data_IF_243905180777
#
_entry.id   IF_243905180777
#
_cell.length_a   1.000
_cell.length_b   1.000
_cell.length_c   1.000
_cell.angle_alpha   90.00
_cell.angle_beta   90.00
_cell.angle_gamma   90.00
#
_symmetry.space_group_name_H-M   'P 1'
#
loop_
_entity.id
_entity.type
_entity.pdbx_description
1 polymer ?
#
# COMPACT_ATOMS: atom_id res chain seq x y z
N UNK A 1 -4.22 79.17 -2.98
CA UNK A 1 -4.92 77.55 -2.95
C UNK A 1 -4.00 76.70 -3.60
N UNK A 2 -3.78 75.52 -2.82
CA UNK A 2 -3.48 74.62 -3.31
C UNK A 2 -3.15 72.93 -2.46
N UNK A 3 -3.37 72.53 -2.44
CA UNK A 3 -3.05 71.32 -1.34
C UNK A 3 -2.12 70.26 -0.83
N UNK A 4 -2.05 69.79 0.46
CA UNK A 4 -1.28 69.06 1.16
C UNK A 4 -1.54 67.50 0.54
N UNK A 5 -0.22 67.20 0.05
CA UNK A 5 -0.14 65.33 -0.54
C UNK A 5 0.06 65.23 0.39
N UNK A 6 -1.06 64.16 0.80
CA UNK A 6 -0.98 62.80 1.50
C UNK A 6 -0.21 61.67 1.15
N UNK A 7 0.59 61.40 1.80
CA UNK A 7 1.93 60.06 1.67
C UNK A 7 1.33 59.23 2.22
N UNK A 8 0.20 58.59 0.97
CA UNK A 8 -0.04 57.12 1.93
C UNK A 8 0.84 55.79 1.48
N UNK A 9 2.00 55.57 2.62
CA UNK A 9 2.73 54.32 2.52
C UNK A 9 2.11 53.36 2.64
N UNK A 10 2.52 52.27 1.78
CA UNK A 10 1.55 50.96 1.67
C UNK A 10 2.35 50.38 1.98
N UNK A 11 1.31 49.74 3.52
CA UNK A 11 2.21 48.37 4.10
C UNK A 11 1.91 47.12 2.90
N UNK A 12 3.13 46.69 1.75
CA UNK A 12 3.28 45.44 1.72
C UNK A 12 2.84 44.21 2.93
N UNK A 13 1.79 43.64 2.89
CA UNK A 13 1.31 42.54 3.45
C UNK A 13 2.08 41.53 2.77
N UNK A 14 3.38 40.80 3.32
CA UNK A 14 3.49 39.58 2.70
C UNK A 14 2.77 38.41 3.27
N UNK A 15 1.55 37.91 2.37
CA UNK A 15 0.75 37.23 2.92
C UNK A 15 1.65 35.85 2.38
N UNK A 16 2.41 35.27 3.10
CA UNK A 16 2.99 34.04 3.04
C UNK A 16 1.73 32.88 2.69
N UNK A 17 1.62 32.52 1.48
CA UNK A 17 0.77 31.14 0.86
C UNK A 17 1.44 30.22 1.95
N UNK A 18 -0.02 30.24 3.30
CA UNK A 18 0.40 28.94 3.98
C UNK A 18 -0.91 27.81 3.51
N UNK A 19 0.12 27.40 2.19
CA UNK A 19 -0.60 25.78 1.45
C UNK A 19 -1.06 25.33 2.75
N UNK A 20 -2.66 25.10 2.47
CA UNK A 20 -3.68 24.25 3.66
C UNK A 20 -2.55 23.20 3.95
N UNK A 21 -2.33 23.18 5.12
CA UNK A 21 -1.86 21.72 5.62
C UNK A 21 -3.04 20.74 5.65
N UNK A 22 -2.94 19.71 5.40
CA UNK A 22 -4.40 18.53 5.32
C UNK A 22 -4.18 17.42 3.92
N UNK A 23 -5.32 16.70 4.08
CA UNK A 23 -5.39 16.50 2.87
C UNK A 23 -5.34 17.13 1.27
N UNK A 24 -4.56 16.46 0.17
CA UNK A 24 -4.32 16.88 -1.39
C UNK A 24 -5.48 16.16 -1.80
N UNK A 25 -6.33 16.23 -2.68
CA UNK A 25 -6.98 15.75 -3.48
C UNK A 25 -8.25 14.92 -2.75
N UNK A 26 -8.72 14.30 -3.94
CA UNK A 26 -9.80 12.86 -3.30
C UNK A 26 -9.44 11.77 -3.68
N UNK A 27 -10.29 10.51 -3.35
CA UNK A 27 -10.12 9.38 -3.83
C UNK A 27 -10.97 9.13 -5.17
N UNK A 28 -9.75 8.46 -5.98
CA UNK A 28 -10.88 8.06 -7.10
C UNK A 28 -11.27 6.35 -6.72
N UNK A 29 -11.88 5.88 -7.56
CA UNK A 29 -12.43 4.43 -7.66
C UNK A 29 -12.97 4.06 -6.25
N UNK A 30 -13.32 2.75 -5.87
CA UNK A 30 -13.83 2.36 -5.18
C UNK A 30 -14.30 3.25 -3.57
N UNK A 31 -13.18 3.66 -2.74
CA UNK A 31 -12.85 4.62 -1.84
C UNK A 31 -13.58 6.15 -2.06
N UNK A 32 -14.12 6.24 -3.44
CA UNK A 32 -14.38 7.83 -4.02
C UNK A 32 -15.32 8.24 -2.95
N UNK A 33 -15.33 9.54 -2.37
CA UNK A 33 -15.94 9.96 -0.50
C UNK A 33 -15.75 9.69 0.69
N UNK A 34 -14.51 9.22 0.71
CA UNK A 34 -13.54 9.33 1.78
C UNK A 34 -13.39 10.42 2.31
N UNK A 35 -13.58 10.93 3.62
CA UNK A 35 -13.16 12.09 4.09
C UNK A 35 -12.04 12.20 5.28
N UNK A 36 -12.16 11.11 5.88
CA UNK A 36 -10.95 10.68 6.71
C UNK A 36 -11.62 11.79 7.95
N UNK A 37 -10.71 13.03 8.35
CA UNK A 37 -10.94 13.37 9.85
C UNK A 37 -11.91 14.90 8.93
N UNK A 38 -12.06 14.74 8.18
CA UNK A 38 -12.80 16.00 7.64
C UNK A 38 -12.46 17.30 8.07
N UNK A 39 -13.23 18.18 8.22
CA UNK A 39 -12.69 19.74 8.65
C UNK A 39 -12.01 19.67 10.05
N UNK A 40 -11.74 18.51 10.60
CA UNK A 40 -11.28 18.92 11.84
C UNK A 40 -9.68 19.80 11.94
N UNK A 41 -9.72 20.15 13.01
CA UNK A 41 -8.50 21.05 12.73
C UNK A 41 -6.73 20.27 13.09
N UNK A 42 -6.28 20.58 12.25
CA UNK A 42 -5.05 19.76 12.05
C UNK A 42 -4.52 19.77 13.53
N UNK A 43 -3.91 18.57 13.88
CA UNK A 43 -3.14 18.32 15.03
C UNK A 43 -1.63 17.62 15.09
N UNK A 44 -0.65 18.30 15.74
CA UNK A 44 1.05 18.13 15.04
C UNK A 44 1.40 17.39 16.06
N UNK A 45 1.30 16.06 16.10
CA UNK A 45 2.05 14.93 17.39
C UNK A 45 3.50 15.69 17.57
N UNK A 46 3.52 15.84 19.08
CA UNK A 46 5.46 15.99 18.99
C UNK A 46 5.91 15.03 19.68
N UNK A 47 5.43 13.67 20.33
CA UNK A 47 5.90 12.56 20.56
C UNK A 47 5.01 11.15 19.99
N UNK A 48 5.69 10.09 20.25
CA UNK A 48 5.00 9.17 19.76
C UNK A 48 3.67 8.18 20.71
N UNK A 49 4.09 8.92 21.80
CA UNK A 49 2.70 8.74 22.52
C UNK A 49 1.44 9.60 21.98
N UNK A 50 1.99 11.08 21.73
CA UNK A 50 0.24 11.77 21.14
C UNK A 50 0.16 11.37 20.26
N UNK A 51 1.41 10.92 19.18
CA UNK A 51 0.84 10.01 17.64
C UNK A 51 -0.54 9.07 18.03
N UNK A 52 0.47 8.23 19.19
CA UNK A 52 -0.50 7.20 19.26
C UNK A 52 -2.03 7.84 19.59
N UNK A 53 -1.87 8.33 20.54
CA UNK A 53 -3.06 8.57 21.17
C UNK A 53 -3.81 9.80 20.13
N UNK A 54 -3.83 9.99 19.25
CA UNK A 54 -4.63 10.77 18.07
C UNK A 54 -4.80 9.94 17.44
N UNK A 55 -3.90 8.66 16.98
CA UNK A 55 -5.45 7.52 16.22
C UNK A 55 -5.91 6.67 16.72
N UNK A 56 -5.58 6.21 17.79
CA UNK A 56 -6.34 5.31 18.78
C UNK A 56 -8.12 5.80 19.43
N UNK A 57 -7.43 7.36 19.69
CA UNK A 57 -9.07 7.85 20.29
C UNK A 57 -10.25 8.12 19.02
N UNK A 58 -11.42 8.37 19.71
CA UNK A 58 -12.47 8.49 18.50
C UNK A 58 -12.62 9.39 18.38
N UNK A 59 -11.83 10.76 18.14
CA UNK A 59 -12.40 11.30 17.71
C UNK A 59 -12.04 11.94 16.20
N UNK A 60 -12.75 12.84 15.68
CA UNK A 60 -12.22 12.73 13.97
C UNK A 60 -11.13 13.74 14.02
N UNK A 61 -10.13 13.55 13.35
CA UNK A 61 -8.79 14.05 13.24
C UNK A 61 -7.88 14.20 11.70
N UNK A 62 -7.59 15.42 11.65
CA UNK A 62 -6.21 15.34 10.94
C UNK A 62 -5.26 15.39 11.46
N UNK A 63 -4.38 14.38 11.52
CA UNK A 63 -3.03 14.33 12.13
C UNK A 63 -1.59 14.88 11.24
N UNK A 64 -0.84 15.75 11.21
CA UNK A 64 -0.23 15.97 10.36
C UNK A 64 1.12 15.07 10.90
N UNK A 65 1.79 14.93 10.81
CA UNK A 65 3.25 14.50 10.38
C UNK A 65 4.49 15.00 9.88
N UNK A 66 5.21 15.82 11.18
CA UNK A 66 6.19 16.58 10.09
C UNK A 66 7.84 16.46 10.61
N UNK A 67 7.86 15.16 10.99
CA UNK A 67 9.11 14.39 11.73
C UNK A 67 9.08 12.97 11.23
N UNK A 68 10.03 12.19 11.13
CA UNK A 68 10.13 10.81 11.83
C UNK A 68 9.84 10.72 13.12
N UNK A 69 8.80 9.40 13.24
CA UNK A 69 8.40 8.72 14.62
C UNK A 69 8.85 7.32 14.21
N UNK A 70 10.04 7.73 15.18
CA UNK A 70 10.99 6.12 15.48
C UNK A 70 10.80 5.56 16.56
N UNK A 71 9.82 4.04 16.45
CA UNK A 71 9.21 2.83 17.72
C UNK A 71 10.59 2.16 17.41
N UNK A 72 11.58 1.98 16.89
CA UNK A 72 12.33 1.59 17.10
C UNK A 72 13.14 1.16 18.63
N UNK A 73 13.44 0.25 19.24
CA UNK A 73 13.18 0.19 20.85
C UNK A 73 12.35 0.65 21.53
N UNK A 74 11.21 1.16 21.17
CA UNK A 74 10.62 1.73 22.78
C UNK A 74 9.79 0.83 23.17
N UNK A 75 10.00 -0.62 23.00
CA UNK A 75 8.57 -1.81 23.33
C UNK A 75 10.08 -2.69 23.80
N UNK A 76 11.24 -2.13 23.53
CA UNK A 76 12.32 -3.31 24.11
C UNK A 76 12.80 -4.44 22.75
N UNK A 77 13.54 -5.78 23.16
CA UNK A 77 13.59 -6.19 22.15
C UNK A 77 13.23 -8.00 22.43
N UNK A 78 13.11 -9.19 21.85
CA UNK A 78 12.64 -9.84 22.68
C UNK A 78 13.17 -11.13 22.16
N UNK A 79 14.06 -12.39 22.85
CA UNK A 79 14.45 -13.54 22.17
C UNK A 79 13.58 -14.72 21.71
N UNK A 80 13.56 -15.38 20.46
CA UNK A 80 12.25 -16.39 20.51
C UNK A 80 13.30 -17.25 19.43
N UNK A 81 13.04 -18.73 19.48
CA UNK A 81 12.99 -19.38 17.85
C UNK A 81 12.78 -19.07 16.99
N UNK A 82 13.63 -19.85 15.50
CA UNK A 82 12.87 -19.56 14.46
C UNK A 82 13.26 -20.85 13.76
N UNK A 83 13.52 -20.45 12.49
CA UNK A 83 14.10 -21.18 11.27
C UNK A 83 14.34 -20.57 9.58
N UNK A 84 15.07 -21.12 8.90
CA UNK A 84 15.60 -20.87 7.63
C UNK A 84 14.81 -21.49 6.86
N UNK A 85 14.02 -20.88 6.32
CA UNK A 85 13.28 -22.03 5.37
C UNK A 85 13.81 -21.37 3.60
N UNK A 86 14.29 -20.73 3.96
CA UNK A 86 14.69 -19.95 2.15
C UNK A 86 16.59 -20.40 1.91
N UNK A 87 16.90 -20.12 3.21
CA UNK A 87 18.22 -20.60 3.11
C UNK A 87 18.78 -20.07 4.76
N UNK A 88 20.36 -20.20 4.83
CA UNK A 88 20.87 -20.14 5.90
C UNK A 88 21.84 -18.72 5.63
N UNK A 89 22.44 -19.40 3.72
CA UNK A 89 23.09 -17.65 3.62
C UNK A 89 22.79 -16.21 3.71
N UNK A 90 23.74 -15.64 4.23
CA UNK A 90 24.09 -14.10 4.10
C UNK A 90 22.52 -13.56 2.76
N UNK A 91 21.96 -12.39 3.53
CA UNK A 91 21.00 -12.01 2.89
C UNK A 91 19.95 -12.56 2.44
N UNK A 92 19.77 -14.01 2.94
CA UNK A 92 18.40 -14.56 3.02
C UNK A 92 18.00 -14.09 4.18
N UNK A 93 16.38 -13.87 4.61
CA UNK A 93 14.90 -13.61 5.39
C UNK A 93 15.82 -14.91 6.01
N UNK A 94 15.14 -15.12 7.62
CA UNK A 94 14.87 -15.93 8.74
C UNK A 94 13.18 -15.63 9.14
N UNK A 95 12.97 -16.71 9.91
CA UNK A 95 11.28 -16.75 9.93
C UNK A 95 11.55 -16.56 11.71
N UNK A 96 10.59 -15.69 12.46
CA UNK A 96 10.43 -16.32 13.94
C UNK A 96 9.36 -17.07 13.48
N UNK A 97 9.54 -17.89 14.50
CA UNK A 97 8.27 -19.32 14.80
C UNK A 97 7.06 -18.49 15.65
N UNK A 98 5.98 -17.94 14.73
CA UNK A 98 4.91 -17.33 15.23
C UNK A 98 4.30 -18.59 15.36
N UNK A 99 3.48 -18.70 16.28
CA UNK A 99 2.50 -19.67 16.39
C UNK A 99 2.28 -20.89 15.66
N UNK A 100 3.76 -21.27 15.81
CA UNK A 100 4.47 -22.71 15.89
C UNK A 100 4.47 -22.87 14.12
N UNK A 101 4.68 -21.91 13.26
CA UNK A 101 4.70 -21.47 11.90
C UNK A 101 5.57 -22.26 11.40
N UNK A 102 7.11 -22.09 12.16
CA UNK A 102 8.22 -23.20 11.63
C UNK A 102 8.01 -24.47 11.74
N UNK A 103 7.43 -25.17 13.04
CA UNK A 103 6.79 -26.31 12.79
C UNK A 103 5.69 -26.86 12.06
N UNK A 104 4.70 -26.23 11.76
CA UNK A 104 3.46 -26.45 11.17
C UNK A 104 3.66 -26.24 9.42
N UNK A 105 4.24 -25.62 8.65
CA UNK A 105 4.14 -24.70 7.39
C UNK A 105 5.85 -25.51 6.83
N UNK A 106 7.36 -25.50 8.24
CA UNK A 106 8.14 -25.40 7.36
C UNK A 106 9.05 -26.45 8.29
N UNK A 107 8.47 -27.82 8.48
CA UNK A 107 8.88 -28.88 9.38
C UNK A 107 10.62 -29.21 9.41
N UNK A 108 11.16 -29.50 7.61
CA UNK A 108 12.13 -29.26 7.19
C UNK A 108 13.17 -28.43 7.33
N UNK A 109 13.13 -27.40 7.61
CA UNK A 109 13.55 -26.27 7.55
C UNK A 109 14.65 -26.39 8.72
N UNK A 110 15.96 -26.22 8.21
CA UNK A 110 16.84 -25.73 9.95
C UNK A 110 16.49 -24.47 11.04
N UNK A 111 16.39 -25.20 12.09
CA UNK A 111 16.24 -24.85 12.85
C UNK A 111 16.96 -23.12 13.80
N UNK A 112 16.12 -22.36 14.01
CA UNK A 112 17.69 -21.00 15.12
C UNK A 112 16.44 -21.09 15.91
N UNK A 113 17.47 -21.65 17.36
CA UNK A 113 17.49 -21.55 18.54
C UNK A 113 17.57 -20.02 19.26
N UNK A 114 17.60 -19.01 18.54
CA UNK A 114 17.42 -17.86 19.43
C UNK A 114 17.45 -16.59 17.91
N UNK A 115 16.41 -15.69 17.79
CA UNK A 115 16.56 -14.56 16.88
C UNK A 115 15.93 -13.76 17.96
N UNK A 116 17.01 -12.40 17.55
CA UNK A 116 16.19 -11.39 17.92
C UNK A 116 15.63 -10.25 17.72
N UNK A 117 14.01 -9.99 17.81
CA UNK A 117 13.83 -9.11 17.05
C UNK A 117 12.88 -7.63 18.03
N UNK A 118 12.92 -6.75 17.33
CA UNK A 118 11.96 -5.47 18.29
C UNK A 118 10.89 -5.94 18.23
N UNK A 119 9.91 -5.32 19.34
CA UNK A 119 8.63 -5.71 19.68
C UNK A 119 8.38 -4.48 19.26
N UNK A 120 8.58 -3.48 19.08
CA UNK A 120 7.76 -2.32 18.84
C UNK A 120 7.03 -2.74 17.26
N UNK A 121 7.65 -3.36 16.44
CA UNK A 121 6.59 -3.80 15.06
C UNK A 121 5.91 -4.73 15.33
N UNK A 122 5.32 -5.59 16.37
CA UNK A 122 4.78 -6.80 16.77
C UNK A 122 3.23 -5.46 17.05
N UNK A 123 3.32 -5.00 17.75
CA UNK A 123 2.36 -4.29 18.24
C UNK A 123 1.98 -2.89 17.52
N UNK A 124 1.45 -2.98 16.11
CA UNK A 124 0.74 -2.00 15.12
C UNK A 124 -0.20 -1.30 15.67
N UNK A 125 0.10 0.11 15.43
CA UNK A 125 -1.35 1.27 16.03
C UNK A 125 -2.50 0.82 15.44
N UNK A 126 -3.25 0.96 16.70
CA UNK A 126 -4.93 0.54 16.29
C UNK A 126 -5.34 1.97 15.45
N UNK A 127 -5.76 1.98 14.21
CA UNK A 127 -6.05 3.31 14.07
C UNK A 127 -8.13 3.24 14.15
N UNK A 128 -8.52 3.97 14.51
CA UNK A 128 -9.81 4.18 14.74
C UNK A 128 -10.42 5.05 13.34
N UNK A 129 -11.69 5.12 13.29
CA UNK A 129 -12.63 5.65 12.58
C UNK A 129 -12.46 7.36 12.26
N UNK A 130 -12.31 7.48 11.03
CA UNK A 130 -12.59 9.12 11.02
C UNK A 130 -11.50 9.78 10.86
N UNK A 131 -9.82 9.37 10.33
CA UNK A 131 -8.66 9.90 10.38
C UNK A 131 -8.50 10.20 9.29
N UNK A 132 -7.51 11.44 9.71
CA UNK A 132 -6.90 11.60 8.30
C UNK A 132 -5.27 11.78 9.17
N UNK A 133 -4.65 10.81 8.44
CA UNK A 133 -3.32 10.73 8.75
C UNK A 133 -2.14 11.59 7.57
N UNK A 134 -1.51 12.85 7.59
CA UNK A 134 -1.06 13.21 6.52
C UNK A 134 0.72 13.47 6.71
N UNK A 135 1.63 13.08 5.99
CA UNK A 135 2.78 13.53 5.95
C UNK A 135 3.10 15.28 5.46
N UNK A 136 4.01 16.16 6.29
CA UNK A 136 4.32 17.53 5.43
C UNK A 136 5.31 17.26 4.99
N UNK A 137 5.32 17.50 3.18
CA UNK A 137 6.19 17.34 2.56
C UNK A 137 7.04 16.14 2.10
N UNK A 138 8.53 15.83 2.44
CA UNK A 138 8.77 14.79 2.86
C UNK A 138 9.36 14.23 4.26
N UNK A 139 8.65 14.65 5.34
CA UNK A 139 9.05 14.16 6.93
C UNK A 139 8.32 13.70 7.01
N UNK A 140 6.92 12.89 6.88
CA UNK A 140 6.45 12.16 7.33
C UNK A 140 6.80 10.82 7.54
N UNK A 141 7.46 10.26 8.62
CA UNK A 141 8.05 9.00 8.94
C UNK A 141 7.28 8.39 10.14
N UNK A 142 7.02 6.82 9.72
CA UNK A 142 6.70 6.12 10.68
C UNK A 142 7.97 4.92 10.81
N UNK A 143 8.63 4.45 11.55
CA UNK A 143 9.78 4.02 11.76
C UNK A 143 9.68 3.11 12.82
N UNK A 144 10.02 1.56 12.26
CA UNK A 144 10.00 0.62 13.52
C UNK A 144 8.31 0.01 13.83
N UNK A 145 7.46 0.69 13.55
CA UNK A 145 5.92 0.44 13.58
C UNK A 145 5.15 0.21 12.78
N UNK A 146 3.84 -0.36 12.47
CA UNK A 146 2.71 -0.43 11.45
C UNK A 146 1.95 0.20 12.00
N UNK A 147 0.80 0.41 10.90
CA UNK A 147 -0.66 0.78 11.69
C UNK A 147 -1.56 -0.43 11.40
N UNK A 148 -2.43 -0.87 12.05
CA UNK A 148 -4.08 -1.59 11.93
C UNK A 148 -4.99 -1.55 11.94
N UNK A 149 -6.16 -1.23 10.94
CA UNK A 149 -7.19 -0.85 10.74
C UNK A 149 -8.51 -1.67 10.61
N UNK A 150 -8.92 -2.20 11.71
CA UNK A 150 -9.94 -3.59 11.89
C UNK A 150 -11.11 -3.18 13.54
N UNK A 151 -11.82 -4.30 13.60
CA UNK A 151 -12.59 -3.96 14.34
C UNK A 151 -13.85 -3.34 13.74
N UNK A 152 -14.33 -3.26 12.44
CA UNK A 152 -15.09 -2.30 12.05
C UNK A 152 -15.10 -0.71 11.50
N UNK A 153 -13.71 -0.19 11.84
CA UNK A 153 -13.34 1.52 11.96
C UNK A 153 -13.47 1.46 9.64
N UNK A 154 -13.67 2.53 10.07
CA UNK A 154 -14.43 3.17 8.52
C UNK A 154 -13.90 4.75 8.36
N UNK A 155 -13.76 5.01 7.16
CA UNK A 155 -13.23 6.40 6.82
C UNK A 155 -12.06 6.77 7.06
N UNK A 156 -10.89 6.18 6.58
CA UNK A 156 -9.71 6.56 6.99
C UNK A 156 -8.89 7.15 5.90
N UNK A 157 -8.17 8.31 5.77
CA UNK A 157 -6.81 8.76 5.03
C UNK A 157 -5.94 8.59 5.52
N UNK A 158 -4.69 7.82 4.89
CA UNK A 158 -3.27 7.70 5.18
C UNK A 158 -2.60 8.29 3.50
N UNK A 159 -2.29 9.54 3.68
CA UNK A 159 -1.54 10.28 2.76
C UNK A 159 -0.20 10.97 2.83
N UNK A 160 0.58 10.31 1.89
CA UNK A 160 1.98 11.01 1.99
C UNK A 160 2.57 10.66 3.04
N UNK A 161 2.52 9.88 3.22
CA UNK A 161 3.33 8.75 5.10
C UNK A 161 4.69 7.68 4.28
N UNK A 162 5.98 7.65 5.45
CA UNK A 162 6.67 6.74 5.00
C UNK A 162 6.57 5.92 5.96
N UNK A 163 6.11 4.34 5.73
CA UNK A 163 6.56 3.42 6.36
C UNK A 163 7.82 2.59 6.09
N UNK A 164 8.93 2.32 7.66
CA UNK A 164 10.18 1.62 7.13
C UNK A 164 10.80 0.94 8.40
N UNK A 165 11.62 0.41 8.13
CA UNK A 165 12.30 -0.75 9.45
C UNK A 165 11.60 -1.14 10.31
N UNK A 166 11.03 -2.46 9.67
CA UNK A 166 9.97 -2.99 10.43
C UNK A 166 10.71 -4.33 10.56
N UNK A 167 11.95 -4.34 10.93
CA UNK A 167 12.24 -6.07 11.67
C UNK A 167 12.60 -6.64 9.69
N UNK A 168 13.57 -5.96 9.19
CA UNK A 168 13.51 -6.24 7.83
C UNK A 168 13.66 -7.99 7.62
N UNK A 169 14.86 -8.41 8.56
CA UNK A 169 15.38 -9.39 8.39
C UNK A 169 14.36 -10.80 8.96
N UNK A 170 13.35 -10.35 9.23
CA UNK A 170 12.33 -11.71 9.47
C UNK A 170 11.23 -11.70 9.29
N UNK A 171 10.83 -13.00 8.37
CA UNK A 171 9.43 -13.02 8.47
C UNK A 171 8.63 -13.16 9.24
N UNK A 172 7.81 -12.26 9.44
CA UNK A 172 6.62 -12.70 11.02
C UNK A 172 7.27 -11.32 11.82
N UNK A 173 8.61 -10.63 11.01
CA UNK A 173 8.93 -9.63 12.14
C UNK A 173 8.29 -7.93 11.98
N UNK A 174 7.08 -7.89 11.62
CA UNK A 174 6.07 -6.90 11.45
C UNK A 174 5.10 -6.52 9.92
N UNK A 175 4.63 -6.31 9.81
CA UNK A 175 3.78 -5.66 8.94
C UNK A 175 3.91 -3.93 8.66
N UNK A 176 3.41 -3.31 7.54
CA UNK A 176 3.60 -1.96 7.55
C UNK A 176 2.41 -1.85 7.70
N UNK A 177 1.28 -2.13 6.65
CA UNK A 177 -0.13 -1.64 6.68
C UNK A 177 -0.79 -2.95 6.48
N UNK A 178 -2.03 -2.48 7.43
CA UNK A 178 -2.66 -4.00 7.74
C UNK A 178 -3.95 -3.82 8.21
N UNK A 179 -5.01 -3.74 7.45
CA UNK A 179 -6.64 -3.87 7.15
C UNK A 179 -7.06 -5.18 6.96
N UNK A 180 -8.23 -5.03 8.18
CA UNK A 180 -9.19 -6.69 8.25
C UNK A 180 -10.30 -6.34 9.04
N UNK A 181 -11.64 -5.92 8.43
CA UNK A 181 -12.88 -5.73 9.12
C UNK A 181 -12.86 -4.07 8.87
N UNK A 182 -12.64 -3.63 7.90
CA UNK A 182 -12.62 -1.87 7.59
C UNK A 182 -13.31 -1.52 6.66
N UNK A 183 -14.36 -0.48 6.06
CA UNK A 183 -14.81 0.17 5.14
C UNK A 183 -14.28 1.62 4.93
N UNK A 184 -14.07 2.32 3.44
CA UNK A 184 -13.93 3.49 3.03
C UNK A 184 -12.20 3.96 3.39
N UNK A 185 -11.19 3.47 3.09
CA UNK A 185 -9.91 3.51 3.46
C UNK A 185 -9.53 3.72 2.04
N UNK A 186 -8.80 5.28 2.17
CA UNK A 186 -7.83 5.60 1.27
C UNK A 186 -6.18 5.83 1.27
N UNK A 187 -4.89 5.16 1.11
CA UNK A 187 -4.23 5.13 1.11
C UNK A 187 -3.09 5.62 -0.17
N UNK A 188 -2.79 6.88 0.04
CA UNK A 188 -2.33 7.83 -1.22
C UNK A 188 -0.59 8.48 -0.84
N UNK A 189 -0.07 8.51 -2.28
CA UNK A 189 1.31 8.87 -2.26
C UNK A 189 2.17 8.30 -0.78
N UNK A 190 2.23 7.17 -0.22
CA UNK A 190 2.50 6.14 0.84
C UNK A 190 3.98 5.36 0.10
N UNK A 191 5.02 5.68 0.94
CA UNK A 191 6.30 4.69 0.41
C UNK A 191 6.14 3.75 1.53
N UNK A 192 6.59 2.84 1.44
CA UNK A 192 6.85 1.15 2.61
C UNK A 192 8.10 0.38 1.94
N UNK A 193 8.83 0.82 3.20
CA UNK A 193 9.96 -0.05 2.68
C UNK A 193 10.89 -0.72 3.75
N UNK A 194 11.63 -1.63 3.25
CA UNK A 194 12.56 -2.43 4.59
C UNK A 194 11.45 -2.96 5.61
N UNK A 195 10.35 -4.18 4.90
CA UNK A 195 9.48 -4.00 6.33
C UNK A 195 9.98 -6.05 6.65
N UNK A 196 9.94 -6.17 7.09
CA UNK A 196 10.05 -7.86 7.74
C UNK A 196 9.39 -8.54 6.68
N UNK A 197 7.92 -8.81 6.99
CA UNK A 197 6.56 -9.49 6.24
C UNK A 197 5.49 -8.28 5.22
N UNK A 198 4.79 -8.52 5.15
CA UNK A 198 3.60 -7.96 4.71
C UNK A 198 3.63 -6.16 4.64
N UNK A 199 4.06 -5.44 3.47
CA UNK A 199 4.04 -4.10 3.18
C UNK A 199 2.32 -3.71 3.30
N UNK A 200 1.78 -4.31 2.65
CA UNK A 200 0.35 -4.05 2.53
C UNK A 200 -0.22 -5.24 3.00
N UNK A 201 -1.25 -5.76 3.79
CA UNK A 201 -2.18 -6.75 4.01
C UNK A 201 -3.32 -5.96 4.27
N UNK A 202 -4.39 -6.74 3.55
CA UNK A 202 -6.13 -6.64 3.73
C UNK A 202 -6.39 -8.09 3.53
N UNK A 203 -6.96 -8.56 5.09
CA UNK A 203 -8.06 -9.46 5.27
C UNK A 203 -7.51 -9.84 6.70
N UNK A 204 -8.09 -11.74 7.34
CA UNK A 204 -9.36 -11.96 6.24
C UNK A 204 -10.37 -11.48 6.41
N UNK A 205 -11.07 -10.59 7.47
CA UNK A 205 -12.22 -9.94 7.47
C UNK A 205 -12.26 -9.13 6.22
N UNK A 206 -13.51 -8.66 5.93
CA UNK A 206 -13.80 -7.68 4.67
C UNK A 206 -13.71 -6.19 5.01
N UNK A 207 -12.09 -6.02 3.97
CA UNK A 207 -12.10 -4.37 3.98
C UNK A 207 -12.97 -3.51 3.23
N UNK A 208 -13.99 -4.15 2.60
CA UNK A 208 -14.93 -3.11 1.68
C UNK A 208 -14.19 -2.29 0.54
N UNK A 209 -14.50 -1.20 1.02
CA UNK A 209 -13.89 -0.11 -0.45
C UNK A 209 -12.48 0.24 0.27
N UNK A 210 -11.80 0.23 -0.56
CA UNK A 210 -10.05 0.34 -0.30
C UNK A 210 -9.43 0.94 -1.49
N UNK A 211 -8.99 2.39 -1.63
CA UNK A 211 -8.25 2.91 -2.98
C UNK A 211 -6.81 2.85 -2.50
N UNK A 212 -5.72 2.36 -2.59
CA UNK A 212 -4.65 2.09 -2.97
C UNK A 212 -4.27 3.73 -4.51
N UNK A 213 -3.90 4.53 -4.50
CA UNK A 213 -3.10 5.34 -5.14
C UNK A 213 -1.65 6.12 -5.38
N UNK A 214 -0.76 5.94 -6.14
CA UNK A 214 0.20 6.99 -6.02
C UNK A 214 1.12 6.49 -5.20
N UNK A 215 1.23 4.81 -4.69
CA UNK A 215 2.12 4.68 -3.91
C UNK A 215 3.12 3.90 -4.19
N UNK A 216 4.32 3.69 -3.15
CA UNK A 216 5.49 3.62 -3.64
C UNK A 216 5.65 2.36 -2.96
N UNK A 217 5.93 1.16 -3.26
CA UNK A 217 6.56 -0.26 -2.91
C UNK A 217 7.45 -0.54 -2.91
N UNK A 218 8.33 -0.47 -2.33
CA UNK A 218 9.77 -0.31 -2.35
C UNK A 218 10.50 -1.50 -1.66
N UNK A 219 10.57 -2.91 -2.32
CA UNK A 219 11.05 -4.11 -2.45
C UNK A 219 12.41 -4.18 -2.06
N UNK A 220 13.33 -3.01 -2.31
CA UNK A 220 14.75 -3.04 -1.92
C UNK A 220 15.32 -3.23 -0.63
N UNK A 221 15.94 -4.34 0.03
CA UNK A 221 16.37 -4.87 0.98
C UNK A 221 17.77 -5.58 0.76
N UNK A 222 18.24 -5.69 2.14
CA UNK A 222 19.16 -6.36 1.95
C UNK A 222 18.96 -8.13 2.76
N UNK A 223 17.69 -8.23 3.33
CA UNK A 223 16.91 -9.42 3.41
C UNK A 223 16.11 -10.35 2.55
N UNK A 224 15.68 -10.88 1.87
CA UNK A 224 14.91 -11.58 1.18
C UNK A 224 14.94 -13.06 0.89
N UNK A 225 13.67 -13.43 1.31
CA UNK A 225 12.90 -14.96 1.02
C UNK A 225 13.37 -15.59 -0.26
N UNK A 226 13.87 -14.85 -1.26
CA UNK A 226 14.73 -15.19 -2.45
C UNK A 226 16.16 -14.69 -2.27
N UNK A 227 16.58 -14.61 -1.32
CA UNK A 227 17.96 -14.06 -0.98
C UNK A 227 18.73 -13.42 -2.28
N UNK A 228 18.11 -12.58 -3.33
CA UNK A 228 18.65 -11.62 -4.06
C UNK A 228 18.05 -10.32 -3.58
N UNK A 229 17.83 -10.16 -2.71
CA UNK A 229 17.37 -8.72 -2.52
C UNK A 229 15.78 -7.72 -3.07
N UNK A 230 15.17 -9.01 -3.61
CA UNK A 230 13.97 -8.28 -3.83
C UNK A 230 12.98 -8.94 -3.02
N UNK A 231 12.59 -8.58 -2.42
CA UNK A 231 11.29 -8.37 -1.35
C UNK A 231 10.08 -9.79 -1.65
N UNK A 232 9.95 -10.79 -1.28
CA UNK A 232 8.56 -11.36 -1.57
C UNK A 232 6.92 -11.07 -1.03
N UNK A 233 7.19 -10.54 0.40
CA UNK A 233 6.18 -10.09 0.90
C UNK A 233 5.13 -9.10 0.49
N UNK A 234 5.26 -8.37 -0.63
CA UNK A 234 4.80 -7.25 -0.70
C UNK A 234 3.45 -6.70 0.09
N UNK A 235 2.73 -7.06 -1.31
CA UNK A 235 0.46 -6.45 -1.27
C UNK A 235 0.32 -7.84 -0.96
N UNK A 236 -0.54 -8.37 -0.26
CA UNK A 236 -1.57 -9.34 -0.07
C UNK A 236 -3.55 -9.22 0.32
N UNK A 237 -3.99 -9.47 -1.02
CA UNK A 237 -5.06 -8.90 -1.05
C UNK A 237 -6.21 -10.24 -0.71
N UNK A 238 -6.52 -10.61 0.77
CA UNK A 238 -7.36 -11.70 0.93
C UNK A 238 -8.60 -11.41 1.79
N UNK A 239 -9.22 -9.99 1.62
CA UNK A 239 -10.69 -9.91 2.47
C UNK A 239 -12.03 -10.86 1.62
N UNK A 240 -12.61 -11.02 2.62
CA UNK A 240 -13.95 -11.96 2.45
C UNK A 240 -14.54 -11.31 1.18
N UNK A 241 -14.54 -9.79 1.13
CA UNK A 241 -15.93 -9.18 0.30
C UNK A 241 -15.12 -7.64 0.22
N UNK A 242 -13.52 -7.83 -0.76
CA UNK A 242 -13.21 -6.51 -0.82
C UNK A 242 -13.46 -5.94 -2.45
N UNK A 243 -13.60 -4.72 -2.27
CA UNK A 243 -13.22 -3.82 -3.61
C UNK A 243 -12.18 -2.70 -3.30
N UNK A 244 -11.15 -2.90 -4.29
CA UNK A 244 -10.04 -2.33 -4.23
C UNK A 244 -9.83 -1.83 -5.75
N UNK A 245 -9.19 -0.43 -5.57
CA UNK A 245 -8.86 0.52 -6.78
C UNK A 245 -7.16 0.09 -6.35
N UNK A 246 -6.61 0.07 -7.22
CA UNK A 246 -5.00 -0.16 -7.54
C UNK A 246 -4.40 0.70 -8.61
N UNK A 247 -4.00 2.02 -8.53
CA UNK A 247 -4.29 2.42 -9.20
C UNK A 247 -2.81 4.20 -8.78
N UNK A 248 -2.03 3.74 -10.39
CA UNK A 248 -0.53 4.69 -10.47
C UNK A 248 -0.03 4.18 -8.87
N UNK A 249 0.41 3.36 -8.58
CA UNK A 249 1.51 2.53 -7.63
C UNK A 249 2.25 2.39 -8.74
N UNK A 250 3.87 2.30 -7.88
CA UNK A 250 5.03 2.36 -8.19
C UNK A 250 5.38 0.85 -7.59
N UNK A 251 5.65 -0.34 -7.80
CA UNK A 251 5.80 -1.72 -6.91
C UNK A 251 7.17 -2.04 -8.00
N UNK A 252 7.95 -2.05 -7.19
CA UNK A 252 9.74 -2.51 -7.84
C UNK A 252 10.16 -2.64 -6.59
N UNK A 253 11.06 -3.34 -7.41
CA UNK A 253 12.43 -5.08 -6.69
C UNK A 253 11.27 -5.78 -5.60
N UNK A 254 10.73 -6.47 -6.40
CA UNK A 254 9.80 -7.56 -5.52
C UNK A 254 10.28 -8.49 -5.87
N UNK A 255 9.52 -10.02 -5.99
CA UNK A 255 9.76 -11.38 -6.20
C UNK A 255 8.22 -11.96 -6.02
N UNK A 256 7.73 -11.95 -5.53
CA UNK A 256 6.46 -12.61 -5.41
C UNK A 256 5.38 -11.47 -4.94
N UNK A 257 4.27 -11.60 -4.72
CA UNK A 257 2.94 -11.34 -4.24
C UNK A 257 2.53 -9.55 -4.27
N UNK A 258 2.87 -9.35 -5.79
CA UNK A 258 2.75 -7.86 -6.45
C UNK A 258 2.25 -7.41 -7.18
N UNK A 259 0.10 -7.59 -6.98
CA UNK A 259 -0.18 -8.36 -5.66
C UNK A 259 -0.70 -9.71 -5.40
N UNK A 260 -0.42 -10.67 -4.63
CA UNK A 260 -1.75 -11.66 -4.33
C UNK A 260 -2.68 -11.30 -4.23
N UNK A 261 -3.93 -11.86 -4.75
CA UNK A 261 -5.48 -11.76 -4.88
C UNK A 261 -6.21 -13.21 -4.40
N UNK A 262 -6.79 -12.62 -3.35
CA UNK A 262 -7.43 -14.45 -3.01
C UNK A 262 -8.89 -13.50 -2.35
N UNK A 263 -9.59 -14.85 -1.38
CA UNK A 263 -10.41 -14.49 -0.42
C UNK A 263 -11.58 -14.26 -1.69
N UNK A 264 -12.69 -13.37 -1.32
CA UNK A 264 -13.32 -12.75 -2.41
C UNK A 264 -13.47 -11.35 -2.96
N UNK A 265 -12.51 -10.74 -3.91
CA UNK A 265 -11.72 -9.92 -3.74
C UNK A 265 -12.11 -9.29 -5.79
N UNK A 266 -12.32 -8.15 -5.69
CA UNK A 266 -12.70 -7.48 -7.14
C UNK A 266 -11.45 -6.63 -6.76
N UNK A 267 -10.32 -6.83 -7.75
CA UNK A 267 -9.31 -5.72 -7.82
C UNK A 267 -9.50 -5.01 -9.40
N UNK A 268 -9.26 -3.61 -9.23
CA UNK A 268 -9.15 -2.32 -10.49
C UNK A 268 -7.51 -2.43 -10.43
N UNK A 269 -6.81 -3.16 -11.08
CA UNK A 269 -5.61 -2.35 -11.38
C UNK A 269 -5.00 -1.79 -12.13
N UNK A 270 -5.24 -0.58 -12.17
CA UNK A 270 -5.52 0.80 -13.48
C UNK A 270 -3.93 1.34 -13.13
N UNK A 271 -3.13 2.09 -14.29
CA UNK A 271 -1.99 2.88 -14.75
C UNK A 271 -1.23 2.17 -13.65
N UNK A 272 -0.52 1.44 -12.43
CA UNK A 272 0.61 0.87 -12.32
C UNK A 272 2.14 0.60 -12.81
N UNK A 273 2.66 1.02 -12.14
CA UNK A 273 4.26 0.43 -12.49
C UNK A 273 4.96 -1.16 -11.99
N UNK A 274 4.85 -1.60 -12.47
CA UNK A 274 5.79 -2.84 -11.98
C UNK A 274 7.25 -3.08 -12.33
N UNK A 275 7.88 -2.98 -11.84
CA UNK A 275 9.41 -2.87 -12.24
C UNK A 275 10.10 -3.73 -11.50
N UNK A 276 11.23 -4.31 -12.05
CA UNK A 276 12.59 -5.10 -11.28
C UNK A 276 11.69 -6.05 -10.54
N UNK A 277 11.41 -7.35 -11.14
CA UNK A 277 10.58 -8.21 -10.38
C UNK A 277 11.51 -9.36 -10.81
N UNK A 278 12.28 -10.19 -9.56
CA UNK A 278 13.12 -11.26 -9.92
C UNK A 278 12.47 -12.84 -10.32
N UNK A 279 11.19 -12.63 -10.47
CA UNK A 279 10.35 -13.69 -10.14
C UNK A 279 8.52 -13.62 -10.46
N UNK A 280 7.88 -13.42 -9.79
CA UNK A 280 6.13 -12.93 -10.42
C UNK A 280 6.07 -11.83 -9.51
N UNK A 281 5.08 -11.37 -10.62
CA UNK A 281 4.19 -10.23 -9.56
C UNK A 281 3.04 -10.86 -9.20
N UNK A 282 1.82 -11.07 -10.30
CA UNK A 282 0.79 -11.63 -9.38
C UNK A 282 0.85 -13.01 -9.15
N UNK A 283 -0.48 -13.20 -7.86
CA UNK A 283 -0.71 -14.18 -7.35
C UNK A 283 -2.11 -14.21 -7.30
N UNK A 284 -3.27 -15.12 -7.87
CA UNK A 284 -4.68 -14.89 -7.79
C UNK A 284 -5.29 -16.43 -7.68
N UNK A 285 -6.27 -16.83 -6.36
CA UNK A 285 -6.78 -17.87 -6.11
C UNK A 285 -8.33 -17.75 -6.18
N UNK A 286 -8.95 -19.12 -6.57
CA UNK A 286 -10.49 -18.57 -6.13
C UNK A 286 -11.18 -17.62 -5.58
N UNK A 287 -12.24 -16.50 -6.50
CA UNK A 287 -12.78 -15.89 -5.81
C UNK A 287 -11.88 -14.22 -6.09
N UNK A 288 -10.83 -14.04 -6.34
CA UNK A 288 -10.08 -13.11 -7.11
C UNK A 288 -10.56 -13.15 -8.49
N UNK A 289 -10.68 -11.67 -8.93
CA UNK A 289 -11.62 -11.09 -10.07
C UNK A 289 -10.83 -9.65 -10.11
N UNK A 290 -9.62 -10.00 -11.22
CA UNK A 290 -8.69 -9.07 -11.79
C UNK A 290 -8.89 -8.60 -12.77
N UNK A 291 -9.49 -7.23 -12.86
CA UNK A 291 -9.35 -5.90 -14.32
C UNK A 291 -8.34 -5.54 -14.17
N UNK A 292 -7.33 -5.53 -15.01
CA UNK A 292 -5.66 -5.40 -15.50
C UNK A 292 -5.94 -4.34 -16.31
N UNK A 293 -5.85 -2.94 -16.67
CA UNK A 293 -5.77 -2.07 -17.69
C UNK A 293 -4.86 -1.20 -17.32
N UNK A 294 -4.25 -0.66 -18.87
CA UNK A 294 -3.18 0.39 -18.62
C UNK A 294 -1.96 0.87 -17.75
N UNK A 295 -1.26 -0.87 -16.86
CA UNK A 295 -0.05 -0.68 -16.29
C UNK A 295 0.94 -1.00 -17.15
N UNK A 296 1.88 -0.75 -16.54
CA UNK A 296 3.16 -0.81 -17.50
C UNK A 296 4.21 -2.21 -16.60
N UNK A 297 4.38 -3.04 -17.23
CA UNK A 297 5.41 -4.16 -16.74
C UNK A 297 6.87 -4.44 -17.45
N UNK A 298 7.74 -3.69 -16.44
CA UNK A 298 8.91 -3.66 -16.66
C UNK A 298 10.21 -4.44 -16.06
N UNK A 299 10.87 -5.29 -16.72
CA UNK A 299 12.17 -6.20 -16.06
C UNK A 299 11.38 -7.19 -14.93
N UNK A 300 9.88 -7.52 -15.52
CA UNK A 300 9.35 -8.64 -14.47
C UNK A 300 9.55 -9.82 -15.20
N UNK A 301 10.10 -10.69 -14.53
CA UNK A 301 10.58 -12.31 -14.85
C UNK A 301 8.96 -13.17 -15.38
N UNK A 302 7.78 -12.97 -14.35
CA UNK A 302 6.76 -12.88 -14.81
C UNK A 302 5.28 -12.58 -13.86
N UNK A 303 4.38 -11.90 -15.29
CA UNK A 303 3.21 -11.16 -14.17
C UNK A 303 2.71 -11.89 -13.68
N UNK A 304 2.36 -13.40 -13.63
CA UNK A 304 1.77 -14.15 -12.67
C UNK A 304 2.35 -15.45 -12.49
N UNK A 305 1.96 -15.48 -11.31
CA UNK A 305 2.56 -17.09 -11.20
C UNK A 305 2.12 -18.27 -11.66
N UNK A 306 3.04 -19.24 -12.38
CA UNK A 306 2.43 -20.31 -13.18
C UNK A 306 1.49 -21.43 -11.87
N UNK A 307 1.84 -21.13 -10.99
CA UNK A 307 1.09 -22.01 -9.97
C UNK A 307 0.23 -21.69 -9.36
N UNK A 308 -0.17 -20.37 -9.32
CA UNK A 308 -1.06 -19.72 -8.57
C UNK A 308 -1.70 -18.40 -9.36
N UNK A 309 -2.36 -18.96 -10.41
CA UNK A 309 -3.42 -18.84 -11.33
C UNK A 309 -4.58 -19.10 -12.00
N UNK A 310 -5.52 -19.53 -10.65
CA UNK A 310 -6.70 -20.03 -10.70
C UNK A 310 -7.82 -18.97 -10.26
N UNK A 311 -7.48 -17.52 -10.01
CA UNK A 311 -8.72 -16.48 -9.96
C UNK A 311 -9.10 -16.28 -11.34
N UNK A 312 -10.26 -15.79 -11.31
CA UNK A 312 -10.46 -14.41 -13.20
C UNK A 312 -9.96 -13.27 -13.20
N UNK A 313 -8.82 -13.18 -14.20
CA UNK A 313 -8.70 -12.17 -14.59
C UNK A 313 -9.38 -11.81 -15.88
N UNK A 314 -9.53 -10.29 -16.51
CA UNK A 314 -9.25 -9.78 -17.53
C UNK A 314 -7.90 -8.86 -17.73
N UNK A 315 -7.20 -9.21 -18.22
CA UNK A 315 -5.95 -8.64 -19.02
C UNK A 315 -5.36 -6.91 -19.77
N UNK A 316 -7.11 -6.90 -20.38
CA UNK A 316 -7.34 -6.22 -21.64
C UNK A 316 -6.38 -6.15 -22.90
N UNK A 317 -6.39 -7.63 -23.32
CA UNK A 317 -5.50 -7.56 -24.03
C UNK A 317 -4.94 -7.41 -25.74
N UNK A 318 -6.33 -6.86 -25.89
CA UNK A 318 -6.33 -6.29 -27.17
C UNK A 318 -7.74 -5.26 -27.56
N UNK A 319 -7.81 -4.33 -28.40
CA UNK A 319 -8.56 -3.28 -28.79
C UNK A 319 -10.28 -4.01 -28.45
N UNK A 320 -10.15 -5.41 -29.49
CA UNK A 320 -11.03 -5.51 -29.88
C UNK A 320 -11.84 -6.15 -28.75
N UNK A 321 -10.83 -7.36 -27.51
CA UNK A 321 -11.40 -7.96 -26.43
C UNK A 321 -12.20 -6.48 -25.44
N UNK A 322 -11.24 -5.20 -25.36
CA UNK A 322 -11.44 -4.34 -24.25
C UNK A 322 -12.44 -3.44 -24.76
N UNK A 323 -13.33 -3.89 -25.44
CA UNK A 323 -14.83 -3.38 -25.87
C UNK A 323 -16.08 -3.69 -24.68
N UNK A 324 -15.29 -5.42 -24.48
CA UNK A 324 -16.55 -5.85 -23.56
C UNK A 324 -16.40 -4.74 -22.25
N UNK A 325 -15.84 -4.64 -21.73
CA UNK A 325 -15.26 -3.12 -20.58
C UNK A 325 -16.58 -2.20 -20.93
N UNK A 326 -17.22 -2.12 -22.07
CA UNK A 326 -17.95 -0.93 -22.10
C UNK A 326 -19.47 -1.13 -21.60
N UNK A 327 -19.87 -2.46 -20.91
CA UNK A 327 -21.39 -2.25 -20.73
C UNK A 327 -21.13 -2.04 -19.44
N UNK A 328 -19.49 -2.70 -18.33
CA UNK A 328 -19.54 -2.44 -16.83
C UNK A 328 -18.92 -1.05 -16.27
N UNK A 329 -18.02 -0.98 -17.51
CA UNK A 329 -17.35 0.38 -17.09
C UNK A 329 -17.78 1.61 -17.75
N UNK A 330 -18.43 1.68 -18.67
CA UNK A 330 -19.26 3.11 -19.56
C UNK A 330 -18.67 3.43 -20.97
N UNK A 331 -16.58 2.63 -20.56
CA UNK A 331 -15.66 3.01 -21.27
C UNK A 331 -14.95 1.57 -21.89
N UNK A 332 -14.43 1.53 -22.81
CA UNK A 332 -13.14 0.54 -23.18
C UNK A 332 -12.34 0.06 -22.46
N UNK A 333 -11.83 -0.70 -22.50
CA UNK A 333 -10.17 -1.35 -21.07
C UNK A 333 -9.29 -0.61 -22.18
N UNK A 334 -7.98 -0.35 -21.62
CA UNK A 334 -6.52 0.71 -21.66
C UNK A 334 -5.80 -0.84 -21.79
N UNK A 335 -4.77 -0.65 -22.84
CA UNK A 335 -3.80 -1.82 -22.76
C UNK A 335 -2.72 -1.70 -21.74
N UNK A 336 -2.35 -2.64 -21.54
CA UNK A 336 -1.18 -2.83 -20.81
C UNK A 336 0.03 -2.91 -21.52
N UNK A 337 1.44 -2.02 -21.53
CA UNK A 337 2.91 -2.29 -21.64
C UNK A 337 3.51 -2.94 -20.80
N UNK A 338 4.54 -3.67 -22.02
CA UNK A 338 5.70 -4.68 -21.61
C UNK A 338 6.86 -3.93 -22.32
N UNK A 339 7.94 -4.49 -21.17
CA UNK A 339 9.26 -4.09 -21.78
C UNK A 339 10.41 -4.80 -21.04
N UNK A 340 11.00 -5.77 -21.69
CA UNK A 340 11.81 -7.01 -21.07
C UNK A 340 11.19 -7.59 -20.03
N UNK A 341 9.42 -7.55 -20.54
CA UNK A 341 8.41 -8.51 -20.07
C UNK A 341 7.78 -9.08 -20.78
N UNK A 342 7.40 -11.08 -20.89
CA UNK A 342 6.33 -11.81 -21.57
C UNK A 342 5.06 -11.07 -21.18
N UNK A 343 4.09 -10.94 -22.37
CA UNK A 343 3.04 -10.49 -22.33
C UNK A 343 2.37 -11.34 -21.18
N UNK A 344 1.10 -11.46 -20.45
CA UNK A 344 0.06 -12.41 -19.99
C UNK A 344 -1.25 -11.88 -20.46
N UNK A 345 -1.78 -12.79 -20.73
CA UNK A 345 -3.39 -12.68 -21.71
C UNK A 345 -4.16 -13.28 -20.88
N UNK A 346 -4.97 -12.83 -20.82
CA UNK A 346 -6.60 -13.44 -20.15
C UNK A 346 -7.88 -12.38 -20.64
N UNK A 347 -8.94 -13.22 -20.78
CA UNK A 347 -10.17 -12.28 -21.92
C UNK A 347 -11.20 -12.59 -21.05
N UNK A 348 -11.16 -13.27 -19.43
CA UNK A 348 -12.17 -13.90 -19.16
C UNK A 348 -13.26 -12.19 -18.81
N UNK A 349 -14.11 -12.83 -19.20
CA UNK A 349 -15.06 -11.20 -19.45
C UNK A 349 -16.34 -11.61 -18.01
N UNK A 350 -16.63 -12.66 -17.30
CA UNK A 350 -17.63 -13.31 -16.90
C UNK A 350 -17.69 -12.66 -15.36
N UNK A 351 -16.39 -11.73 -14.99
CA UNK A 351 -16.75 -10.87 -13.70
C UNK A 351 -16.91 -9.79 -13.76
N UNK A 352 -16.45 -8.90 -15.06
CA UNK A 352 -16.51 -7.83 -15.15
C UNK A 352 -18.38 -6.95 -14.89
N UNK A 353 -19.24 -7.85 -15.09
CA UNK A 353 -20.34 -6.66 -14.38
C UNK A 353 -20.19 -6.86 -12.78
N UNK A 354 -19.36 -7.26 -12.55
CA UNK A 354 -19.07 -6.88 -10.87
C UNK A 354 -18.98 -5.42 -10.40
N UNK A 355 -18.58 -4.54 -11.79
CA UNK A 355 -18.27 -3.72 -11.72
C UNK A 355 -19.38 -2.54 -11.86
N UNK A 356 -20.44 -2.92 -12.39
CA UNK A 356 -21.66 -2.30 -12.57
C UNK A 356 -21.80 -1.31 -11.31
N UNK A 357 -22.67 0.11 -11.66
CA UNK A 357 -22.94 0.84 -10.81
C UNK A 357 -22.07 1.14 -9.67
N UNK A 358 -20.67 1.04 -9.76
CA UNK A 358 -19.32 1.37 -8.77
C UNK A 358 -18.74 2.49 -9.04
N UNK A 359 -18.10 3.74 -8.48
CA UNK A 359 -17.23 4.02 -8.49
C UNK A 359 -16.02 3.59 -9.10
N UNK A 360 -15.23 3.71 -10.58
CA UNK A 360 -14.30 2.88 -11.13
C UNK A 360 -13.63 4.43 -11.56
N UNK A 361 -11.93 4.01 -11.19
CA UNK A 361 -10.87 5.06 -11.75
C UNK A 361 -11.33 4.87 -13.44
N UNK A 362 -10.77 5.97 -13.55
CA UNK A 362 -10.07 6.01 -15.48
C UNK A 362 -9.34 5.66 -15.39
N UNK A 363 -8.35 4.75 -16.45
CA UNK A 363 -7.75 4.67 -17.41
C UNK A 363 -7.09 5.69 -18.21
N UNK A 364 -5.83 5.96 -18.32
CA UNK A 364 -5.00 6.41 -19.08
C UNK A 364 -4.42 5.03 -20.00
N UNK A 365 -3.73 5.83 -21.15
CA UNK A 365 -2.29 4.83 -21.34
C UNK A 365 -1.11 4.51 -20.63
N UNK A 366 -0.78 2.99 -20.65
CA UNK A 366 0.57 2.86 -20.04
C UNK A 366 1.73 3.76 -19.80
N UNK A 367 2.24 4.25 -18.81
CA UNK A 367 3.47 4.73 -18.34
C UNK A 367 4.13 4.49 -17.35
N UNK A 368 5.58 4.37 -17.55
CA UNK A 368 6.58 4.39 -16.57
C UNK A 368 6.78 5.91 -16.25
N UNK A 369 6.15 6.92 -16.50
CA UNK A 369 6.08 8.20 -15.28
C UNK A 369 5.93 7.70 -13.80
N UNK A 370 4.92 7.43 -13.64
CA UNK A 370 4.12 6.51 -12.21
C UNK A 370 5.60 7.12 -11.42
N UNK A 371 6.61 6.45 -11.79
CA UNK A 371 8.13 5.86 -10.71
C UNK A 371 8.34 7.59 -10.40
N UNK A 372 8.04 8.68 -11.01
CA UNK A 372 8.41 10.10 -10.55
C UNK A 372 7.85 10.75 -9.70
N UNK A 373 6.46 10.00 -9.82
CA UNK A 373 5.09 10.96 -9.05
C UNK A 373 4.76 9.95 -7.63
N UNK A 374 4.30 8.69 -8.21
CA UNK A 374 4.39 7.90 -6.98
C UNK A 374 5.05 7.88 -5.47
N UNK A 375 4.68 7.47 -4.56
CA UNK A 375 4.87 8.13 -3.48
C UNK A 375 5.02 9.07 -2.73
N UNK A 376 5.96 9.01 -1.66
CA UNK A 376 6.25 9.62 -0.27
C UNK A 376 7.15 11.12 -0.63
N UNK A 377 7.48 12.13 -0.17
CA UNK A 377 7.17 13.30 -0.76
C UNK A 377 6.91 13.72 -2.04
N UNK A 378 6.47 13.31 -2.61
CA UNK A 378 5.60 13.31 -4.33
C UNK A 378 4.26 14.35 -4.52
N UNK A 379 3.63 14.57 -3.16
CA UNK A 379 2.47 14.85 -2.82
C UNK A 379 2.28 16.73 -3.52
#
# INVERSE_FOLDING_TARGET
MLSPVVIFTALAAFANAVAAVGVKGAAEGFAKGVTGGGSAAPVYPKTNAELVSYLTDKTARTIILTKTFDFTGTEGKQATSGCAPYSTGSGCQLAINKDNWCTNYQPNSPRINSLTYDKAAWNAIKVQSNKSLVGQGSAGVIKGKGIYMANGVKNIIIQNVHFTEINPQYVWGGDAISISGADMIWIDHVKTSRIGRQHLVLGNAASNRVTISNSEFDGSTNWSANCDGHHYFLIYFTGANDLITFKGNYVHHSSGRSPKVAGNTILHAVNNYFYANSKHAFETTPGAYVLLEGNTFQNVVQVIDPSSKTGKMFTSPNANSNAACKAALGRNCVLNAYGSTGAYTSADTSFLSNFKGKNIAPAAAASANVAKTAGFGKI
#
